data_IF_992507934078
#
_entry.id   IF_992507934078
#
_cell.length_a   1.000
_cell.length_b   1.000
_cell.length_c   1.000
_cell.angle_alpha   90.00
_cell.angle_beta   90.00
_cell.angle_gamma   90.00
#
_symmetry.space_group_name_H-M   'P 1'
#
loop_
_entity.id
_entity.type
_entity.pdbx_description
1 polymer ?
#
# COMPACT_ATOMS: atom_id res chain seq x y z
N UNK A 1 24.77 -46.36 24.25
CA UNK A 1 26.00 -46.14 24.98
C UNK A 1 25.99 -44.74 25.07
N UNK A 2 26.76 -44.00 26.37
CA UNK A 2 27.09 -43.27 26.93
C UNK A 2 27.88 -42.07 25.60
N UNK A 3 29.25 -43.06 25.81
CA UNK A 3 30.28 -42.72 24.21
C UNK A 3 30.00 -42.29 23.21
N UNK A 4 28.78 -42.64 22.69
CA UNK A 4 28.30 -42.35 21.11
C UNK A 4 27.08 -41.43 21.10
N UNK A 5 26.30 -40.99 22.27
CA UNK A 5 25.24 -39.47 22.68
C UNK A 5 26.72 -38.53 22.70
N UNK A 6 27.65 -38.63 23.79
CA UNK A 6 28.78 -37.59 23.75
C UNK A 6 29.13 -37.08 22.37
N UNK A 7 29.27 -38.25 21.18
CA UNK A 7 30.07 -37.24 20.10
C UNK A 7 28.64 -36.99 19.58
N UNK A 8 27.27 -37.44 19.70
CA UNK A 8 26.73 -36.94 18.84
C UNK A 8 26.21 -35.84 19.61
N UNK A 9 26.11 -35.39 20.27
CA UNK A 9 26.27 -34.25 21.06
C UNK A 9 26.83 -32.80 20.31
N UNK A 10 27.77 -33.39 20.54
CA UNK A 10 29.18 -32.40 19.69
C UNK A 10 28.87 -32.03 18.72
N UNK A 11 28.51 -33.09 17.44
CA UNK A 11 28.00 -32.85 16.28
C UNK A 11 27.02 -31.61 15.95
N UNK A 12 26.16 -30.83 17.29
CA UNK A 12 25.07 -29.94 17.66
C UNK A 12 25.97 -28.42 17.74
N UNK A 13 27.70 -28.56 17.91
CA UNK A 13 27.96 -27.49 18.20
C UNK A 13 28.22 -26.10 16.84
N UNK A 14 28.87 -26.92 15.75
CA UNK A 14 28.78 -25.93 14.74
C UNK A 14 27.30 -25.67 14.02
N UNK A 15 26.15 -26.20 13.99
CA UNK A 15 24.78 -25.90 13.43
C UNK A 15 24.32 -24.84 14.70
N UNK A 16 24.62 -24.66 15.79
CA UNK A 16 24.56 -23.52 16.86
C UNK A 16 25.44 -22.08 16.77
N UNK A 17 26.89 -22.34 16.63
CA UNK A 17 27.59 -21.12 15.91
C UNK A 17 27.04 -20.89 14.64
N UNK A 18 26.66 -21.34 13.66
CA UNK A 18 25.88 -20.77 12.45
C UNK A 18 24.54 -19.70 12.88
N UNK A 19 24.37 -20.71 14.13
CA UNK A 19 23.15 -19.57 14.07
C UNK A 19 23.35 -18.30 14.78
N UNK A 20 24.40 -18.14 15.36
CA UNK A 20 24.91 -17.16 15.95
C UNK A 20 25.54 -16.43 15.31
N UNK A 21 26.02 -17.01 14.18
CA UNK A 21 26.40 -16.26 13.06
C UNK A 21 25.28 -15.02 12.54
N UNK A 22 24.63 -15.80 12.08
CA UNK A 22 22.73 -15.40 11.68
C UNK A 22 22.65 -14.42 12.30
N UNK A 23 21.98 -15.06 13.60
CA UNK A 23 21.43 -13.57 15.05
C UNK A 23 22.50 -12.54 14.62
N UNK A 24 24.13 -12.66 14.69
CA UNK A 24 25.16 -11.11 15.00
C UNK A 24 24.72 -10.45 13.69
N UNK A 25 24.42 -11.01 12.46
CA UNK A 25 24.37 -10.24 10.84
C UNK A 25 23.00 -9.58 11.13
N UNK A 26 22.16 -10.40 11.48
CA UNK A 26 20.15 -9.57 11.65
C UNK A 26 20.43 -8.45 12.71
N UNK A 27 20.95 -8.85 13.82
CA UNK A 27 21.51 -7.76 14.58
C UNK A 27 22.58 -6.75 14.16
N UNK A 28 23.67 -6.28 13.30
CA UNK A 28 23.60 -5.48 12.56
C UNK A 28 23.38 -5.19 11.76
N UNK A 29 22.40 -5.40 10.65
CA UNK A 29 21.33 -5.11 9.91
C UNK A 29 20.63 -3.64 10.86
N UNK A 30 19.41 -4.49 12.13
CA UNK A 30 18.75 -3.72 12.81
C UNK A 30 19.35 -2.75 13.15
N UNK A 31 20.55 -2.49 13.42
CA UNK A 31 21.30 -1.29 14.30
C UNK A 31 21.94 -0.26 12.86
N UNK A 32 22.37 -0.99 11.36
CA UNK A 32 22.20 -0.02 10.36
C UNK A 32 20.87 0.78 10.43
N UNK A 33 19.77 0.19 10.23
CA UNK A 33 18.11 0.60 9.84
C UNK A 33 18.04 2.08 11.46
N UNK A 34 18.87 1.75 11.89
CA UNK A 34 17.93 2.72 13.94
C UNK A 34 17.98 3.84 13.23
N UNK A 35 18.49 4.79 12.58
CA UNK A 35 19.03 6.44 12.75
C UNK A 35 17.58 6.54 11.52
N UNK A 36 16.87 5.76 10.43
CA UNK A 36 15.47 5.98 10.01
C UNK A 36 14.57 5.25 10.33
N UNK A 37 14.43 4.12 11.57
CA UNK A 37 13.44 4.24 11.80
C UNK A 37 13.05 5.61 13.49
N UNK A 38 14.05 5.64 14.06
CA UNK A 38 14.16 6.83 15.18
C UNK A 38 13.50 8.34 14.26
N UNK A 39 13.60 8.34 12.84
CA UNK A 39 13.16 9.69 12.70
C UNK A 39 11.42 9.34 12.60
N UNK A 40 10.81 8.90 12.25
CA UNK A 40 9.40 8.55 12.22
C UNK A 40 8.80 8.10 13.82
N UNK A 41 9.50 8.19 14.79
CA UNK A 41 9.41 7.76 15.96
C UNK A 41 9.13 9.00 16.74
N UNK A 42 8.10 8.63 17.86
CA UNK A 42 7.91 9.99 18.89
C UNK A 42 9.64 9.72 19.97
N UNK A 43 9.81 10.76 20.93
CA UNK A 43 10.51 10.34 22.13
C UNK A 43 10.73 9.52 22.81
N UNK A 44 9.11 9.20 23.55
CA UNK A 44 8.66 8.03 24.14
C UNK A 44 9.27 6.73 23.19
N UNK A 45 8.89 6.68 21.80
CA UNK A 45 8.72 5.73 21.50
C UNK A 45 10.43 5.26 21.01
N UNK A 46 11.14 6.43 21.36
CA UNK A 46 12.67 6.04 20.93
C UNK A 46 13.20 5.53 22.11
N UNK A 47 12.62 5.84 23.12
CA UNK A 47 13.22 5.44 24.47
C UNK A 47 13.23 3.98 24.66
N UNK A 48 11.83 3.56 24.15
CA UNK A 48 11.07 2.28 24.28
C UNK A 48 11.92 1.49 23.56
N UNK A 49 11.94 1.46 22.25
CA UNK A 49 12.93 0.99 21.29
C UNK A 49 14.57 0.74 21.50
N UNK A 50 14.97 1.34 21.72
CA UNK A 50 16.60 1.87 22.61
C UNK A 50 16.53 0.40 23.71
N UNK A 51 15.85 0.89 24.19
CA UNK A 51 15.76 -0.67 25.54
C UNK A 51 15.64 -1.97 25.26
N UNK A 52 14.62 -1.90 23.83
CA UNK A 52 14.28 -3.10 23.41
C UNK A 52 15.80 -4.02 22.61
N UNK A 53 16.12 -3.26 22.00
CA UNK A 53 17.19 -3.38 21.55
C UNK A 53 18.87 -4.01 22.36
N UNK A 54 18.71 -2.93 23.54
CA UNK A 54 19.69 -3.17 24.67
C UNK A 54 19.40 -4.75 25.23
N UNK A 55 17.92 -5.03 25.35
CA UNK A 55 17.79 -5.97 26.04
C UNK A 55 18.00 -7.32 24.87
N UNK A 56 17.97 -7.01 23.91
CA UNK A 56 18.19 -7.92 22.78
C UNK A 56 19.59 -8.52 22.32
N UNK A 57 20.26 -7.36 22.49
CA UNK A 57 21.96 -7.58 22.35
C UNK A 57 22.33 -7.65 24.05
N UNK A 58 21.78 -7.53 25.15
CA UNK A 58 22.64 -8.28 25.99
C UNK A 58 22.06 -9.97 26.35
N UNK A 59 20.50 -9.68 26.36
CA UNK A 59 20.11 -11.64 25.80
C UNK A 59 20.69 -12.29 24.47
N UNK A 60 21.96 -11.35 23.70
CA UNK A 60 22.19 -12.29 22.64
C UNK A 60 23.69 -13.08 23.20
N UNK A 61 24.38 -11.82 24.53
CA UNK A 61 25.72 -12.10 25.07
C UNK A 61 25.18 -12.79 26.06
N UNK A 62 24.28 -12.91 26.68
CA UNK A 62 23.80 -13.74 27.61
C UNK A 62 23.96 -15.29 27.02
N UNK A 63 23.15 -15.76 26.22
CA UNK A 63 23.31 -17.37 25.40
C UNK A 63 24.79 -17.09 24.89
N UNK A 64 25.53 -16.12 24.15
CA UNK A 64 27.08 -16.54 24.27
C UNK A 64 27.62 -17.03 25.10
N UNK A 65 28.24 -16.20 25.71
CA UNK A 65 29.20 -16.13 26.82
C UNK A 65 28.62 -16.15 28.18
N UNK A 66 26.96 -16.39 28.50
CA UNK A 66 26.62 -16.43 30.16
C UNK A 66 27.17 -17.54 30.37
N UNK A 67 26.64 -17.09 31.83
CA UNK A 67 26.59 -18.42 33.26
C UNK A 67 26.28 -19.54 32.49
N UNK A 68 24.89 -19.63 31.78
CA UNK A 68 23.98 -20.99 30.89
C UNK A 68 24.41 -20.84 29.66
N UNK A 69 25.15 -20.23 28.67
CA UNK A 69 25.65 -19.94 27.67
C UNK A 69 26.16 -20.58 26.87
N UNK A 70 26.26 -20.70 25.67
CA UNK A 70 26.91 -21.97 24.52
C UNK A 70 28.69 -21.86 24.90
N UNK A 71 29.46 -21.00 25.49
CA UNK A 71 30.34 -21.63 25.92
C UNK A 71 30.48 -22.45 26.99
N UNK A 72 29.67 -21.90 28.09
CA UNK A 72 29.58 -22.62 29.62
C UNK A 72 28.61 -24.57 29.03
N UNK A 73 28.26 -24.34 28.27
CA UNK A 73 27.49 -25.69 27.32
C UNK A 73 28.42 -26.44 26.81
N UNK A 74 29.24 -26.11 26.35
CA UNK A 74 30.92 -26.61 25.35
C UNK A 74 31.04 -27.07 26.49
N UNK A 75 31.95 -25.97 27.39
CA UNK A 75 32.88 -26.38 28.46
C UNK A 75 32.15 -27.56 28.97
N UNK A 76 30.29 -27.77 29.75
CA UNK A 76 30.31 -28.76 30.67
C UNK A 76 29.94 -30.03 30.19
N UNK A 77 30.04 -29.98 28.27
CA UNK A 77 30.13 -31.60 27.85
C UNK A 77 31.13 -31.74 27.99
N UNK A 78 32.65 -31.05 28.15
CA UNK A 78 33.82 -31.48 27.99
C UNK A 78 34.20 -32.05 29.42
N UNK A 79 33.59 -31.39 30.51
CA UNK A 79 33.74 -32.25 31.65
C UNK A 79 33.16 -33.10 31.62
N UNK A 80 31.72 -33.68 31.29
CA UNK A 80 31.23 -34.82 31.41
C UNK A 80 32.11 -35.87 30.96
N UNK A 81 32.58 -35.72 29.59
CA UNK A 81 32.78 -36.83 28.69
C UNK A 81 34.62 -36.84 29.79
N UNK A 82 35.17 -35.78 30.10
CA UNK A 82 36.29 -36.24 30.94
C UNK A 82 36.26 -36.98 32.63
N UNK A 83 34.86 -36.97 32.50
CA UNK A 83 34.69 -37.94 34.15
C UNK A 83 33.88 -38.93 34.31
N UNK A 84 33.51 -39.21 32.37
CA UNK A 84 33.14 -41.00 31.84
C UNK A 84 34.40 -42.22 32.28
N UNK A 85 33.94 -42.85 33.23
CA UNK A 85 34.16 -44.18 32.81
C UNK A 85 33.88 -45.50 33.18
N UNK A 86 33.69 -46.71 33.27
CA UNK A 86 32.96 -47.74 33.46
C UNK A 86 32.04 -47.71 34.26
N UNK A 87 32.64 -47.38 35.04
CA UNK A 87 32.01 -47.26 37.00
C UNK A 87 30.67 -46.25 36.65
N UNK A 88 30.89 -45.04 36.50
CA UNK A 88 30.05 -43.59 36.23
C UNK A 88 29.02 -43.83 34.82
N UNK A 89 29.01 -44.78 34.32
CA UNK A 89 28.19 -44.90 33.36
C UNK A 89 26.37 -43.77 33.52
N UNK A 90 25.76 -44.52 34.74
CA UNK A 90 24.50 -43.85 35.13
C UNK A 90 24.66 -42.88 35.16
N UNK A 91 25.72 -42.24 36.00
CA UNK A 91 25.77 -40.81 36.55
C UNK A 91 26.08 -39.76 35.33
N UNK A 92 26.69 -40.15 33.71
CA UNK A 92 27.28 -39.69 32.58
C UNK A 92 26.03 -39.68 32.17
N UNK A 93 24.92 -40.24 31.88
CA UNK A 93 23.72 -40.24 31.31
C UNK A 93 22.36 -39.72 31.93
N UNK A 94 22.53 -39.53 33.43
CA UNK A 94 22.08 -38.44 33.79
C UNK A 94 22.47 -36.85 33.64
N UNK A 95 23.99 -36.63 33.45
CA UNK A 95 24.36 -35.33 33.27
C UNK A 95 24.20 -34.73 32.04
N UNK A 96 24.35 -36.03 31.19
CA UNK A 96 23.89 -35.63 29.46
C UNK A 96 22.66 -35.47 29.30
N UNK A 97 21.71 -35.56 29.65
CA UNK A 97 20.08 -35.51 29.80
C UNK A 97 20.01 -34.21 30.47
N UNK A 98 20.60 -33.71 31.55
CA UNK A 98 20.44 -32.19 32.06
C UNK A 98 21.00 -31.52 31.28
N UNK A 99 22.45 -31.47 30.33
CA UNK A 99 22.67 -31.03 29.21
C UNK A 99 22.19 -31.08 28.59
N UNK A 100 21.56 -31.83 27.59
CA UNK A 100 20.75 -32.22 26.89
C UNK A 100 19.14 -30.52 26.68
N UNK A 101 18.63 -31.14 28.03
CA UNK A 101 18.06 -30.14 28.10
C UNK A 101 18.13 -28.73 28.21
N UNK A 102 19.22 -28.28 28.64
CA UNK A 102 20.14 -27.21 29.27
C UNK A 102 20.36 -26.44 27.79
N UNK A 103 20.94 -27.56 26.58
CA UNK A 103 21.34 -27.08 25.22
C UNK A 103 19.83 -26.67 24.42
N UNK A 104 18.87 -27.57 24.26
CA UNK A 104 17.64 -27.22 23.81
C UNK A 104 17.33 -26.28 24.52
N UNK A 105 17.10 -25.70 25.26
CA UNK A 105 16.73 -24.21 25.78
C UNK A 105 17.51 -22.88 25.10
N UNK A 106 18.87 -23.19 25.57
CA UNK A 106 19.85 -22.59 24.65
C UNK A 106 19.52 -22.06 22.86
N UNK A 107 19.38 -23.10 22.47
CA UNK A 107 19.25 -23.13 20.89
C UNK A 107 17.57 -22.86 20.49
N UNK A 108 16.53 -23.10 21.30
CA UNK A 108 15.03 -22.61 21.28
C UNK A 108 15.28 -20.91 21.21
N UNK A 109 16.04 -20.38 22.65
CA UNK A 109 16.10 -18.93 22.97
C UNK A 109 16.90 -18.24 21.91
N UNK A 110 18.05 -18.50 21.22
CA UNK A 110 18.62 -18.18 20.03
C UNK A 110 17.83 -17.94 18.87
N UNK A 111 17.31 -19.08 18.81
CA UNK A 111 16.55 -19.06 17.62
C UNK A 111 15.09 -17.72 17.36
N UNK A 112 14.90 -17.08 18.60
CA UNK A 112 14.04 -15.74 18.55
C UNK A 112 14.62 -14.84 18.64
N UNK A 113 16.12 -14.74 18.56
CA UNK A 113 16.72 -13.09 18.46
C UNK A 113 16.97 -12.97 16.93
N UNK A 114 17.15 -13.65 15.42
CA UNK A 114 17.10 -13.12 14.84
C UNK A 114 15.46 -12.72 14.08
N UNK A 115 14.67 -13.67 14.50
CA UNK A 115 13.07 -13.22 14.31
C UNK A 115 12.88 -11.66 14.49
N UNK A 116 13.66 -11.03 15.77
CA UNK A 116 13.32 -9.93 16.57
C UNK A 116 13.85 -9.03 16.09
N UNK A 117 14.98 -9.86 15.67
CA UNK A 117 15.93 -8.78 14.67
C UNK A 117 15.39 -8.17 13.62
N UNK A 118 15.15 -9.28 12.63
CA UNK A 118 14.44 -8.86 11.44
C UNK A 118 12.86 -8.36 11.48
N UNK A 119 12.63 -8.63 12.64
CA UNK A 119 11.22 -7.84 12.52
C UNK A 119 11.44 -6.57 12.39
N UNK A 120 12.23 -5.84 13.20
CA UNK A 120 12.69 -4.32 13.19
C UNK A 120 13.45 -3.98 11.87
N UNK A 121 13.85 -4.40 10.89
CA UNK A 121 14.87 -4.48 9.84
C UNK A 121 12.96 -3.63 8.73
N UNK A 122 12.24 -4.41 9.06
CA UNK A 122 10.85 -4.02 7.90
C UNK A 122 10.48 -2.89 8.03
N UNK A 123 11.00 -1.85 7.46
CA UNK A 123 10.52 -0.59 7.64
C UNK A 123 9.02 0.25 6.08
N UNK A 124 8.78 1.26 6.67
CA UNK A 124 7.95 1.90 5.45
C UNK A 124 8.29 3.29 5.11
N UNK A 125 8.18 4.16 4.74
CA UNK A 125 8.61 5.28 4.14
C UNK A 125 7.33 6.22 4.30
N UNK A 126 7.84 7.07 5.42
CA UNK A 126 6.55 7.90 5.87
C UNK A 126 6.08 8.80 4.32
N UNK A 127 5.11 9.50 3.91
CA UNK A 127 4.72 10.11 3.18
C UNK A 127 4.27 11.59 3.70
N UNK A 128 5.22 12.30 3.70
CA UNK A 128 4.61 13.67 4.17
C UNK A 128 4.06 14.75 3.23
N UNK A 129 2.56 14.65 2.84
CA UNK A 129 2.32 15.56 2.03
C UNK A 129 1.18 15.61 2.24
N UNK A 130 1.20 17.06 1.82
CA UNK A 130 -0.04 18.14 2.40
C UNK A 130 -1.09 18.29 1.38
N UNK A 131 -2.19 17.62 2.19
CA UNK A 131 -4.03 17.07 1.29
C UNK A 131 -4.07 18.07 0.09
N UNK A 132 -3.67 19.41 0.12
CA UNK A 132 -3.90 20.93 -1.01
C UNK A 132 -2.99 20.73 -2.10
N UNK A 133 -1.54 20.42 -2.00
CA UNK A 133 -0.49 19.85 -2.64
C UNK A 133 -0.77 18.60 -3.73
N UNK A 134 -0.92 17.32 -2.77
CA UNK A 134 -1.63 16.41 -3.49
C UNK A 134 -2.46 16.69 -4.17
N UNK A 135 -3.99 17.61 -4.15
CA UNK A 135 -5.05 17.67 -5.15
C UNK A 135 -4.79 18.46 -6.09
N UNK A 136 -3.66 19.37 -5.72
CA UNK A 136 -2.90 19.98 -7.28
C UNK A 136 -2.12 19.09 -8.14
N UNK A 137 -1.02 18.01 -7.35
CA UNK A 137 -0.85 17.32 -8.58
C UNK A 137 -1.43 16.33 -9.04
N UNK A 138 -2.65 15.56 -8.65
CA UNK A 138 -3.60 15.42 -8.89
C UNK A 138 -4.45 16.31 -9.91
N UNK A 139 -4.62 16.92 -9.91
CA UNK A 139 -5.42 17.87 -11.26
C UNK A 139 -4.13 18.03 -12.60
N UNK A 140 -3.50 17.94 -12.20
CA UNK A 140 -2.38 18.46 -12.86
C UNK A 140 -1.88 17.05 -14.29
N UNK A 141 -1.77 15.87 -12.77
CA UNK A 141 -1.30 15.20 -13.88
C UNK A 141 -2.42 13.59 -14.52
N UNK A 142 -3.80 14.12 -14.02
CA UNK A 142 -4.53 12.79 -13.82
C UNK A 142 -5.74 13.23 -15.58
N UNK A 143 -5.16 12.02 -16.27
CA UNK A 143 -5.95 12.31 -17.30
C UNK A 143 -7.30 12.05 -17.32
N UNK A 144 -7.76 11.75 -16.32
CA UNK A 144 -9.76 11.62 -16.63
C UNK A 144 -9.99 13.13 -16.32
N UNK A 145 -9.53 13.90 -15.38
CA UNK A 145 -9.77 15.31 -15.54
C UNK A 145 -9.41 15.52 -16.13
N UNK A 146 -7.96 15.60 -16.85
CA UNK A 146 -8.17 16.52 -18.52
C UNK A 146 -9.23 16.00 -19.20
N UNK A 147 -8.94 15.08 -19.69
CA UNK A 147 -10.30 14.45 -20.33
C UNK A 147 -12.08 15.11 -20.25
N UNK A 148 -11.94 15.09 -18.70
CA UNK A 148 -13.56 15.91 -17.98
C UNK A 148 -13.46 17.36 -18.90
N UNK A 149 -12.31 18.23 -18.38
CA UNK A 149 -12.41 19.31 -18.83
C UNK A 149 -12.38 19.77 -20.43
N UNK A 150 -11.73 18.96 -21.27
CA UNK A 150 -12.09 18.68 -22.73
C UNK A 150 -13.14 19.08 -23.19
N UNK A 151 -13.79 17.48 -22.33
CA UNK A 151 -15.18 17.31 -22.76
C UNK A 151 -16.59 18.54 -22.73
N UNK A 152 -15.99 19.69 -21.53
CA UNK A 152 -16.71 20.37 -20.89
C UNK A 152 -16.71 21.59 -21.97
N UNK A 153 -15.61 21.89 -22.23
CA UNK A 153 -15.21 22.64 -23.68
C UNK A 153 -15.78 22.63 -24.94
N UNK A 154 -16.28 21.14 -25.07
CA UNK A 154 -16.56 20.68 -26.25
C UNK A 154 -17.96 20.53 -25.87
N UNK A 155 -18.58 21.02 -25.44
CA UNK A 155 -20.20 21.09 -24.64
C UNK A 155 -20.20 22.31 -24.55
N UNK A 156 -19.57 23.37 -24.26
CA UNK A 156 -19.44 24.67 -24.56
C UNK A 156 -19.77 25.28 -25.96
N UNK A 157 -18.63 24.13 -26.79
CA UNK A 157 -18.95 24.96 -28.55
C UNK A 157 -20.46 23.63 -28.78
N UNK A 158 -20.55 23.09 -28.91
CA UNK A 158 -21.65 22.78 -28.94
C UNK A 158 -22.51 23.91 -28.78
N UNK A 159 -22.88 24.67 -28.19
CA UNK A 159 -23.59 26.06 -27.10
C UNK A 159 -23.75 26.57 -28.79
N UNK A 160 -22.41 26.96 -29.10
CA UNK A 160 -22.41 27.94 -30.57
C UNK A 160 -23.24 27.12 -31.62
N UNK A 161 -22.90 25.92 -31.90
CA UNK A 161 -23.71 24.87 -33.13
C UNK A 161 -24.98 25.23 -32.88
N UNK A 162 -25.62 24.67 -31.59
CA UNK A 162 -27.24 24.97 -31.52
C UNK A 162 -27.63 26.20 -31.39
N UNK A 163 -26.81 27.28 -31.25
CA UNK A 163 -27.02 28.68 -31.66
C UNK A 163 -27.14 28.81 -33.14
N UNK A 164 -26.34 28.65 -34.15
CA UNK A 164 -26.02 28.90 -35.43
C UNK A 164 -27.54 28.12 -36.30
N UNK A 165 -28.39 27.03 -35.13
CA UNK A 165 -29.20 26.40 -35.79
C UNK A 165 -30.46 27.36 -35.51
N UNK A 166 -30.42 28.57 -34.91
CA UNK A 166 -31.18 29.41 -35.31
C UNK A 166 -30.75 30.58 -35.87
N UNK A 167 -30.33 30.86 -36.75
CA UNK A 167 -29.70 31.93 -37.27
C UNK A 167 -30.62 31.16 -39.03
N UNK A 168 -30.71 32.61 -40.16
CA UNK A 168 -31.09 31.80 -41.02
C UNK A 168 -30.12 30.90 -42.18
N UNK A 169 -30.42 29.61 -43.08
CA UNK A 169 -29.72 29.74 -43.67
C UNK A 169 -29.50 30.18 -45.27
N UNK A 170 -29.11 30.21 -45.95
CA UNK A 170 -28.90 29.95 -47.54
C UNK A 170 -28.42 29.01 -48.33
N UNK A 171 -29.26 28.24 -48.64
CA UNK A 171 -28.32 26.71 -50.05
C UNK A 171 -28.28 27.02 -51.24
N UNK A 172 -27.11 27.06 -51.73
CA UNK A 172 -26.91 26.98 -53.20
C UNK A 172 -26.75 25.57 -53.80
N UNK A 173 -27.59 24.73 -53.94
CA UNK A 173 -27.33 23.45 -55.14
C UNK A 173 -27.41 23.89 -56.79
N UNK A 174 -26.48 22.59 -56.88
CA UNK A 174 -25.56 22.60 -58.56
C UNK A 174 -25.76 21.41 -58.85
N UNK A 175 -26.64 21.24 -60.43
CA UNK A 175 -26.44 19.67 -60.75
C UNK A 175 -26.48 19.57 -62.31
N UNK A 176 -25.74 18.77 -63.01
CA UNK A 176 -25.73 18.38 -64.48
C UNK A 176 -25.90 17.33 -64.69
N UNK A 177 -26.38 17.33 -65.70
CA UNK A 177 -26.36 15.53 -66.16
C UNK A 177 -26.32 16.22 -67.81
N UNK A 178 -25.55 15.04 -68.32
CA UNK A 178 -24.94 15.01 -69.74
C UNK A 178 -25.75 13.60 -70.42
N UNK A 179 -26.84 13.46 -71.32
CA UNK A 179 -27.50 12.50 -71.90
C UNK A 179 -26.50 12.20 -73.42
N UNK A 180 -26.21 11.13 -73.25
CA UNK A 180 -26.11 10.62 -74.99
C UNK A 180 -26.94 10.53 -75.94
N UNK A 181 -26.55 10.61 -77.16
CA UNK A 181 -27.40 10.82 -77.96
C UNK A 181 -28.16 8.91 -78.42
N UNK A 182 -29.45 8.76 -78.61
CA UNK A 182 -30.19 7.71 -78.33
C UNK A 182 -29.47 6.91 -79.30
N UNK A 183 -28.56 6.50 -79.80
CA UNK A 183 -27.88 5.18 -80.92
C UNK A 183 -26.71 5.64 -80.82
N UNK A 184 -26.04 6.19 -79.51
CA UNK A 184 -24.40 6.30 -79.70
C UNK A 184 -23.94 6.28 -78.42
N UNK A 185 -23.82 5.60 -77.32
CA UNK A 185 -23.95 5.73 -75.91
C UNK A 185 -22.15 6.16 -75.14
N UNK A 186 -21.24 6.89 -76.16
CA UNK A 186 -20.11 7.09 -76.29
C UNK A 186 -20.12 8.82 -77.06
N UNK A 187 -21.25 9.42 -77.50
CA UNK A 187 -21.65 10.72 -77.85
C UNK A 187 -22.41 11.51 -77.14
N UNK A 188 -21.51 12.35 -76.10
CA UNK A 188 -21.95 12.90 -75.08
C UNK A 188 -22.07 14.53 -75.83
N UNK A 189 -23.23 15.03 -75.97
CA UNK A 189 -23.55 16.57 -76.28
C UNK A 189 -23.59 17.24 -75.62
N UNK A 190 -22.93 18.38 -75.52
CA UNK A 190 -23.40 19.76 -74.71
C UNK A 190 -24.98 20.21 -74.86
N UNK A 191 -25.32 20.02 -76.12
CA UNK A 191 -26.88 20.41 -76.43
C UNK A 191 -28.03 19.57 -75.51
N UNK A 192 -28.14 18.52 -75.27
CA UNK A 192 -28.48 17.24 -74.48
C UNK A 192 -27.41 17.56 -73.09
N UNK A 193 -27.06 18.44 -72.33
CA UNK A 193 -26.33 19.40 -71.25
C UNK A 193 -27.80 19.43 -70.38
N UNK A 194 -28.35 19.38 -69.51
CA UNK A 194 -29.05 19.90 -68.44
C UNK A 194 -28.75 20.67 -67.69
N UNK A 195 -28.61 21.51 -66.85
CA UNK A 195 -27.74 22.40 -65.82
C UNK A 195 -28.99 23.17 -64.74
N UNK A 196 -29.35 22.93 -63.92
CA UNK A 196 -29.76 23.05 -62.64
C UNK A 196 -28.35 23.72 -61.78
N UNK A 197 -29.44 25.12 -61.41
CA UNK A 197 -29.01 25.73 -59.64
C UNK A 197 -30.21 26.43 -59.33
N UNK A 198 -29.96 25.28 -58.05
CA UNK A 198 -31.24 26.02 -57.10
C UNK A 198 -30.83 26.67 -55.69
N UNK A 199 -31.61 27.89 -55.18
CA UNK A 199 -31.02 28.69 -54.41
C UNK A 199 -32.81 28.50 -52.77
N UNK A 200 -32.04 27.91 -52.07
CA UNK A 200 -32.96 27.65 -50.99
C UNK A 200 -32.58 28.62 -49.91
N UNK A 201 -33.45 29.50 -49.30
CA UNK A 201 -33.22 30.19 -48.29
C UNK A 201 -34.35 29.95 -47.01
N UNK A 202 -33.78 29.55 -46.09
CA UNK A 202 -34.90 28.98 -45.03
C UNK A 202 -34.46 30.50 -43.65
N UNK A 203 -35.82 31.22 -43.24
CA UNK A 203 -35.57 32.08 -42.85
C UNK A 203 -36.21 31.78 -41.21
N UNK A 204 -35.60 32.41 -40.13
CA UNK A 204 -35.85 31.95 -38.87
C UNK A 204 -37.47 32.57 -37.74
N UNK A 205 -38.57 32.44 -38.61
CA UNK A 205 -39.56 32.40 -38.23
C UNK A 205 -40.08 32.12 -36.96
N UNK A 206 -40.12 30.48 -37.32
CA UNK A 206 -40.42 29.27 -36.45
C UNK A 206 -39.89 28.61 -36.22
N UNK A 207 -39.13 28.48 -34.87
CA UNK A 207 -38.02 27.82 -34.86
C UNK A 207 -37.94 26.55 -33.43
N UNK A 208 -39.23 26.57 -33.31
CA UNK A 208 -39.39 26.06 -31.62
C UNK A 208 -38.59 24.46 -31.75
N UNK A 209 -38.35 23.90 -32.77
CA UNK A 209 -37.46 22.35 -32.08
C UNK A 209 -36.30 23.19 -32.00
N UNK A 210 -35.88 23.54 -32.89
CA UNK A 210 -33.99 24.31 -32.45
C UNK A 210 -33.99 25.07 -31.26
N UNK A 211 -35.22 25.87 -30.85
CA UNK A 211 -35.15 26.64 -29.44
C UNK A 211 -35.16 25.59 -28.30
N UNK A 212 -35.92 24.34 -28.63
CA UNK A 212 -36.02 23.54 -27.46
C UNK A 212 -34.77 22.79 -27.80
N UNK A 213 -33.80 22.38 -28.63
CA UNK A 213 -32.43 22.11 -28.96
C UNK A 213 -31.41 22.59 -28.06
N UNK A 214 -31.60 23.92 -28.39
CA UNK A 214 -30.61 25.13 -27.74
C UNK A 214 -30.57 25.09 -26.31
N UNK A 215 -31.93 25.42 -25.86
CA UNK A 215 -32.43 25.04 -23.91
C UNK A 215 -31.74 23.65 -23.76
N UNK A 216 -32.42 22.44 -24.64
CA UNK A 216 -31.37 21.33 -24.04
C UNK A 216 -29.93 21.34 -23.76
N UNK A 217 -29.28 21.90 -24.82
CA UNK A 217 -28.10 21.98 -25.06
C UNK A 217 -27.32 22.79 -23.87
N UNK A 218 -27.77 24.09 -23.39
CA UNK A 218 -27.60 24.78 -22.29
C UNK A 218 -27.96 24.13 -21.10
N UNK A 219 -28.84 23.23 -20.63
CA UNK A 219 -29.17 22.48 -19.38
C UNK A 219 -27.82 21.44 -19.59
N UNK A 220 -27.66 20.64 -20.42
CA UNK A 220 -26.76 19.20 -20.77
C UNK A 220 -25.03 20.12 -20.51
N UNK A 221 -24.97 21.38 -20.75
CA UNK A 221 -23.58 22.25 -20.19
C UNK A 221 -23.79 22.34 -19.11
N UNK A 222 -24.49 22.86 -18.45
CA UNK A 222 -24.82 23.43 -17.09
C UNK A 222 -24.61 22.01 -15.66
N UNK A 223 -25.02 21.29 -16.48
CA UNK A 223 -25.12 19.61 -15.94
C UNK A 223 -23.77 19.08 -15.61
N UNK A 224 -22.76 19.31 -16.97
CA UNK A 224 -21.91 18.74 -16.74
C UNK A 224 -21.01 19.53 -16.44
N UNK A 225 -21.17 21.06 -16.09
CA UNK A 225 -19.95 21.74 -14.98
C UNK A 225 -20.35 21.79 -13.94
N UNK A 226 -21.55 21.57 -13.08
CA UNK A 226 -21.47 20.51 -11.81
C UNK A 226 -21.19 19.40 -11.37
N UNK A 227 -21.23 18.58 -12.82
CA UNK A 227 -20.47 16.91 -12.25
C UNK A 227 -19.13 17.32 -12.24
N UNK A 228 -18.60 17.95 -13.11
CA UNK A 228 -17.09 18.20 -12.88
C UNK A 228 -16.79 19.59 -11.74
N UNK A 229 -17.11 20.20 -11.20
CA UNK A 229 -17.25 20.51 -9.73
C UNK A 229 -17.50 19.74 -8.79
N UNK A 230 -18.64 19.00 -8.53
CA UNK A 230 -18.99 17.83 -7.82
C UNK A 230 -17.29 16.47 -8.40
N UNK A 231 -16.54 16.38 -9.46
CA UNK A 231 -15.92 15.19 -9.46
C UNK A 231 -14.69 16.06 -8.74
N UNK A 232 -13.97 17.47 -8.74
CA UNK A 232 -13.70 17.72 -7.88
C UNK A 232 -13.26 17.85 -6.46
N UNK A 233 -14.59 18.20 -5.99
CA UNK A 233 -14.61 18.44 -4.74
C UNK A 233 -14.72 16.89 -4.15
N UNK A 234 -15.45 15.84 -4.93
CA UNK A 234 -15.07 14.56 -4.62
C UNK A 234 -13.20 14.30 -4.64
N UNK A 235 -12.60 14.89 -5.50
CA UNK A 235 -11.22 14.18 -5.15
C UNK A 235 -10.78 14.44 -3.84
N UNK A 236 -10.64 16.49 -3.85
CA UNK A 236 -10.29 16.31 -3.29
C UNK A 236 -10.59 15.74 -1.81
N UNK A 237 -11.68 15.73 -1.39
CA UNK A 237 -12.11 14.44 -0.02
C UNK A 237 -11.59 13.20 0.14
N UNK A 238 -11.48 12.92 -0.88
CA UNK A 238 -10.78 11.91 -1.07
C UNK A 238 -9.24 11.33 -1.01
N UNK A 239 -8.61 12.19 -1.65
CA UNK A 239 -7.52 12.48 -1.21
C UNK A 239 -7.14 12.61 0.27
N UNK A 240 -7.62 13.58 0.85
CA UNK A 240 -7.34 13.71 2.17
C UNK A 240 -7.56 12.65 3.05
N UNK A 241 -8.33 12.20 2.91
CA UNK A 241 -8.98 10.42 3.16
C UNK A 241 -7.89 9.17 3.18
N UNK A 242 -7.14 9.66 1.91
CA UNK A 242 -6.77 8.31 1.84
C UNK A 242 -5.10 8.67 2.25
N UNK A 243 -4.70 9.84 2.73
CA UNK A 243 -3.85 10.52 2.97
C UNK A 243 -3.77 10.12 4.97
N UNK A 244 -4.73 10.48 5.22
CA UNK A 244 -5.29 10.12 6.73
C UNK A 244 -5.43 8.10 7.00
N UNK A 245 -5.84 7.87 5.81
CA UNK A 245 -5.96 6.33 6.06
C UNK A 245 -4.55 6.03 6.14
N UNK A 246 -3.74 6.39 4.89
CA UNK A 246 -2.39 6.09 5.07
C UNK A 246 -1.97 5.98 6.19
N UNK A 247 -1.38 6.98 6.45
CA UNK A 247 -0.88 7.76 8.16
C UNK A 247 -1.45 6.81 9.32
N UNK A 248 -3.13 6.64 9.34
CA UNK A 248 -3.39 5.30 10.37
C UNK A 248 -2.58 3.96 10.28
N UNK A 249 -2.75 3.53 8.98
CA UNK A 249 -1.68 2.65 8.38
C UNK A 249 -0.55 1.96 8.77
N UNK A 250 0.42 3.04 8.71
CA UNK A 250 1.30 3.35 9.62
C UNK A 250 1.72 3.07 10.86
N UNK A 251 1.05 4.01 11.75
CA UNK A 251 0.90 3.19 12.59
C UNK A 251 0.56 2.04 13.20
N UNK A 252 -0.48 1.48 12.56
CA UNK A 252 -1.34 0.66 12.61
C UNK A 252 -0.13 -0.99 12.73
N UNK A 253 0.58 -0.65 11.65
CA UNK A 253 2.14 -1.28 11.53
C UNK A 253 2.94 -1.88 12.60
N UNK A 254 3.20 -0.23 12.94
CA UNK A 254 3.95 0.03 14.59
C UNK A 254 3.27 -0.72 15.73
N UNK A 255 2.00 -0.68 15.88
CA UNK A 255 0.89 -1.90 17.22
C UNK A 255 1.05 -3.17 16.31
N UNK A 256 0.79 -3.94 15.02
CA UNK A 256 1.39 -4.90 15.15
C UNK A 256 2.76 -5.52 15.36
N UNK A 257 3.96 -4.66 15.17
CA UNK A 257 5.23 -4.67 15.13
C UNK A 257 5.20 -5.21 16.69
N UNK A 258 4.88 -4.50 17.62
CA UNK A 258 5.02 -4.93 19.08
C UNK A 258 4.19 -6.12 19.48
N UNK A 259 3.07 -5.77 18.78
CA UNK A 259 2.36 -7.34 18.52
C UNK A 259 2.92 -8.39 18.76
N UNK A 260 3.95 -8.38 17.47
CA UNK A 260 5.14 -9.63 17.47
C UNK A 260 5.83 -9.76 18.58
N UNK A 261 6.46 -8.28 18.96
CA UNK A 261 7.24 -8.52 20.08
C UNK A 261 7.35 -9.18 21.54
N UNK A 262 6.13 -9.01 21.81
CA UNK A 262 4.94 -9.07 23.00
C UNK A 262 5.37 -10.76 22.96
N UNK A 263 4.51 -11.40 21.77
CA UNK A 263 4.42 -12.58 21.23
C UNK A 263 5.52 -13.47 20.97
N UNK A 264 6.79 -12.69 20.69
CA UNK A 264 7.64 -13.99 20.98
C UNK A 264 8.05 -13.77 22.48
N UNK A 265 8.64 -12.47 23.04
CA UNK A 265 8.76 -12.56 24.40
C UNK A 265 7.80 -13.85 25.14
N UNK A 266 6.76 -14.15 24.69
CA UNK A 266 5.84 -15.27 25.27
C UNK A 266 6.07 -16.59 25.45
N UNK A 267 6.15 -16.65 23.57
CA UNK A 267 7.45 -18.02 23.57
C UNK A 267 7.97 -18.13 24.54
N UNK A 268 8.98 -17.30 24.90
CA UNK A 268 10.69 -17.51 25.43
C UNK A 268 10.16 -18.03 26.54
N UNK A 269 8.76 -17.39 27.25
CA UNK A 269 8.38 -17.50 29.07
C UNK A 269 7.97 -18.96 28.95
N UNK A 270 7.17 -18.96 28.10
CA UNK A 270 6.09 -20.24 28.29
C UNK A 270 7.61 -21.70 28.16
N UNK A 271 8.56 -21.31 26.96
CA UNK A 271 9.59 -22.34 26.85
C UNK A 271 10.30 -22.63 28.30
N UNK A 272 10.47 -21.47 28.99
CA UNK A 272 11.38 -21.60 30.28
C UNK A 272 10.70 -22.30 31.18
N UNK A 273 9.04 -22.13 31.47
CA UNK A 273 7.86 -22.89 32.11
C UNK A 273 8.06 -24.36 32.31
N UNK A 274 8.03 -24.65 30.51
CA UNK A 274 7.80 -25.62 30.17
C UNK A 274 8.63 -26.88 31.42
N UNK A 275 10.38 -26.04 30.69
CA UNK A 275 11.49 -26.68 31.19
C UNK A 275 12.02 -26.82 33.03
N UNK A 276 10.68 -25.81 33.52
CA UNK A 276 11.32 -25.63 35.21
C UNK A 276 10.73 -26.96 35.96
N UNK A 277 11.58 -27.67 36.69
CA UNK A 277 11.11 -28.69 37.19
C UNK A 277 9.99 -28.09 38.69
N UNK A 278 9.13 -29.36 38.61
CA UNK A 278 7.92 -28.93 39.65
C UNK A 278 8.40 -29.02 40.46
N UNK A 279 7.95 -28.19 41.93
CA UNK A 279 8.66 -27.61 43.25
C UNK A 279 8.57 -28.86 43.65
N UNK A 280 9.63 -28.93 44.41
CA UNK A 280 9.37 -30.26 45.62
C UNK A 280 8.64 -31.03 46.58
N UNK A 281 7.71 -32.03 45.85
CA UNK A 281 7.02 -32.52 46.72
C UNK A 281 7.13 -32.66 47.74
N UNK A 282 6.08 -32.70 49.00
CA UNK A 282 6.30 -33.24 50.06
C UNK A 282 5.77 -34.96 50.25
N UNK A 283 6.86 -35.73 51.55
CA UNK A 283 6.61 -37.11 50.89
C UNK A 283 5.48 -37.41 51.51
N UNK A 284 5.00 -38.08 50.33
CA UNK A 284 3.48 -38.99 49.94
C UNK A 284 2.67 -38.13 49.09
N UNK A 285 3.18 -36.86 48.55
CA UNK A 285 2.89 -35.90 47.41
C UNK A 285 2.81 -36.67 46.30
N UNK A 286 2.23 -36.90 44.71
CA UNK A 286 2.52 -36.97 43.56
C UNK A 286 3.02 -35.94 43.12
N UNK A 287 4.12 -35.85 42.36
CA UNK A 287 4.57 -34.09 41.40
C UNK A 287 3.48 -34.37 40.36
N UNK A 288 2.68 -33.49 40.76
CA UNK A 288 2.00 -33.48 39.60
C UNK A 288 2.52 -32.83 38.37
N UNK A 289 3.13 -33.01 36.96
CA UNK A 289 3.46 -32.59 35.31
C UNK A 289 2.43 -31.85 35.36
N UNK A 290 1.95 -30.52 35.11
CA UNK A 290 1.54 -29.25 35.01
C UNK A 290 0.92 -29.73 33.40
N UNK A 291 -0.25 -30.38 32.75
CA UNK A 291 -0.65 -30.53 31.59
C UNK A 291 -1.25 -29.81 31.00
N UNK A 292 -1.08 -28.25 31.53
CA UNK A 292 -1.41 -26.87 30.86
C UNK A 292 -0.38 -26.34 30.16
N UNK A 293 1.24 -26.46 30.96
CA UNK A 293 2.14 -26.06 30.15
C UNK A 293 2.66 -26.56 28.49
N UNK A 294 2.55 -27.64 28.26
CA UNK A 294 2.40 -27.72 26.74
C UNK A 294 1.50 -26.96 26.07
N UNK A 295 0.15 -27.11 26.88
CA UNK A 295 -1.32 -26.54 26.14
C UNK A 295 -0.62 -24.89 25.98
N UNK A 296 -0.03 -24.49 26.85
CA UNK A 296 0.77 -23.04 27.04
C UNK A 296 1.79 -22.40 26.08
N UNK A 297 2.47 -23.25 25.71
CA UNK A 297 3.63 -23.41 24.54
C UNK A 297 2.67 -22.91 23.31
N UNK A 298 1.90 -24.05 23.32
CA UNK A 298 0.75 -24.26 21.79
C UNK A 298 0.21 -22.76 21.77
N UNK A 299 -0.10 -22.46 22.40
CA UNK A 299 -1.09 -21.35 22.52
C UNK A 299 -0.41 -20.05 22.59
N UNK A 300 0.94 -20.09 22.71
CA UNK A 300 2.02 -19.16 22.18
C UNK A 300 2.59 -19.22 21.14
N UNK A 301 3.02 -19.94 20.66
CA UNK A 301 2.77 -20.56 19.57
C UNK A 301 2.51 -20.26 18.30
N UNK A 302 0.89 -20.20 18.39
CA UNK A 302 -0.27 -19.91 17.48
C UNK A 302 -0.81 -18.44 17.52
N UNK A 303 -0.47 -18.05 18.88
CA UNK A 303 -0.24 -16.63 19.29
C UNK A 303 0.55 -15.81 18.66
N UNK A 304 1.64 -16.24 18.38
CA UNK A 304 3.32 -15.75 17.89
C UNK A 304 2.69 -15.87 15.80
N UNK A 305 2.41 -16.78 15.15
CA UNK A 305 1.78 -17.16 14.19
C UNK A 305 0.82 -16.02 13.87
N UNK A 306 0.13 -15.70 14.40
CA UNK A 306 -1.14 -15.05 14.41
C UNK A 306 -0.71 -13.45 14.14
N UNK A 307 0.30 -13.27 15.36
CA UNK A 307 0.56 -11.78 15.32
C UNK A 307 1.44 -11.40 14.09
N UNK A 308 2.46 -12.53 13.44
CA UNK A 308 3.10 -12.40 12.16
C UNK A 308 1.97 -12.58 11.02
N UNK A 309 1.30 -13.72 10.95
CA UNK A 309 0.46 -12.63 10.06
C UNK A 309 -0.14 -11.86 10.02
N UNK A 310 -0.69 -10.86 10.99
CA UNK A 310 -1.60 -9.44 10.96
C UNK A 310 -0.19 -8.49 10.84
N UNK A 311 1.17 -8.81 11.67
CA UNK A 311 2.12 -7.90 10.91
C UNK A 311 1.95 -7.82 9.28
N UNK A 312 2.26 -9.24 8.81
CA UNK A 312 2.31 -8.64 7.60
C UNK A 312 1.40 -8.04 6.78
N UNK A 313 0.19 -9.04 7.13
CA UNK A 313 -1.24 -8.16 6.74
C UNK A 313 -1.39 -6.77 6.32
N UNK A 314 -0.59 -5.87 7.78
CA UNK A 314 -0.81 -4.58 8.16
C UNK A 314 0.56 -3.58 6.98
N UNK A 315 1.26 -4.31 6.81
CA UNK A 315 2.71 -4.11 5.85
C UNK A 315 2.00 -3.80 4.51
N UNK A 316 1.19 -4.94 3.98
CA UNK A 316 1.06 -5.02 2.16
C UNK A 316 -0.36 -3.73 2.92
N UNK A 317 -0.97 -4.06 3.38
CA UNK A 317 -2.38 -3.25 3.19
C UNK A 317 -1.59 -1.36 3.19
N UNK A 318 -0.65 -1.28 4.07
CA UNK A 318 -0.29 -0.09 4.21
C UNK A 318 0.87 0.22 2.11
N UNK A 319 1.33 -0.67 2.03
CA UNK A 319 1.96 -0.65 1.00
C UNK A 319 0.46 -0.41 -0.59
N UNK A 320 -0.44 -1.49 -0.49
CA UNK A 320 -1.41 -0.80 -1.11
C UNK A 320 -2.05 0.49 -0.92
N UNK A 321 -2.27 0.86 0.23
CA UNK A 321 -2.52 2.28 -0.05
C UNK A 321 -1.61 3.21 -0.27
N UNK A 322 -0.32 3.00 -0.39
CA UNK A 322 0.51 3.65 -0.83
C UNK A 322 0.40 3.50 -3.06
N UNK A 323 0.20 2.42 -3.26
CA UNK A 323 -0.05 2.65 -4.30
C UNK A 323 -1.06 3.40 -4.97
N UNK A 324 -2.39 3.10 -4.38
CA UNK A 324 -3.50 3.96 -4.51
C UNK A 324 -3.42 5.52 -4.64
N UNK A 325 -2.46 5.66 -3.74
CA UNK A 325 -1.96 6.71 -3.78
C UNK A 325 -1.62 7.09 -4.90
N UNK A 326 -0.23 7.27 -5.30
CA UNK A 326 0.38 7.02 -6.67
C UNK A 326 -0.72 7.76 -7.60
N UNK A 327 -1.48 6.30 -7.55
CA UNK A 327 -2.62 6.11 -8.66
C UNK A 327 -3.80 7.23 -9.02
N UNK A 328 -3.76 7.93 -7.81
CA UNK A 328 -5.20 9.18 -7.51
C UNK A 328 -4.16 10.26 -7.48
N UNK A 329 -2.86 10.39 -7.66
CA UNK A 329 -1.98 11.82 -8.10
C UNK A 329 -1.95 11.58 -9.04
N UNK A 330 -1.96 10.45 -10.11
CA UNK A 330 -1.99 11.19 -11.59
C UNK A 330 -0.26 10.49 -12.19
N UNK A 331 0.57 10.06 -11.09
CA UNK A 331 2.00 10.00 -10.94
C UNK A 331 2.87 8.50 -10.87
N UNK A 332 1.88 7.59 -11.22
CA UNK A 332 2.41 5.99 -10.77
C UNK A 332 2.48 5.53 -12.79
N UNK A 333 3.69 5.46 -12.21
CA UNK A 333 4.66 4.83 -13.49
C UNK A 333 4.62 3.42 -13.62
N UNK A 334 4.69 2.69 -14.81
CA UNK A 334 4.07 1.44 -14.66
C UNK A 334 5.29 0.72 -15.76
N UNK A 335 6.08 -0.11 -15.95
CA UNK A 335 7.42 -0.85 -16.19
C UNK A 335 6.35 -1.40 -17.80
N UNK A 336 7.28 -1.96 -18.98
CA UNK A 336 6.57 -2.70 -19.97
C UNK A 336 5.82 -4.22 -19.17
N UNK A 337 6.09 -4.38 -17.75
CA UNK A 337 5.58 -5.38 -17.54
C UNK A 337 4.11 -5.24 -17.29
N UNK A 338 3.42 -4.25 -16.72
CA UNK A 338 2.72 -3.66 -16.16
C UNK A 338 2.76 -3.49 -14.79
N UNK A 339 4.17 -3.49 -14.40
CA UNK A 339 4.68 -3.10 -12.56
C UNK A 339 4.61 -2.26 -12.18
N UNK A 340 4.64 -1.57 -10.81
CA UNK A 340 4.73 -0.33 -10.28
C UNK A 340 6.26 0.02 -10.42
N UNK A 341 6.29 0.79 -11.15
CA UNK A 341 7.88 1.83 -10.60
C UNK A 341 7.91 2.06 -9.58
N UNK A 342 8.33 1.70 -8.82
CA UNK A 342 8.41 2.55 -7.05
C UNK A 342 9.92 4.23 -7.50
N UNK A 343 8.79 4.83 -7.70
CA UNK A 343 9.39 6.29 -7.65
C UNK A 343 9.26 6.69 -5.99
N UNK A 344 10.67 7.53 -5.22
CA UNK A 344 10.33 8.42 -4.24
C UNK A 344 9.50 9.24 -4.60
N UNK A 345 8.26 9.66 -3.45
CA UNK A 345 7.28 11.28 -3.56
C UNK A 345 8.67 12.15 -3.18
N UNK A 346 9.44 12.32 -3.80
CA UNK A 346 10.69 13.53 -3.56
C UNK A 346 10.17 14.76 -4.30
N UNK A 347 8.76 15.08 -4.31
CA UNK A 347 8.12 16.47 -4.01
C UNK A 347 8.63 17.02 -3.45
N UNK A 348 9.77 17.82 -3.09
CA UNK A 348 10.12 19.07 -2.49
C UNK A 348 9.36 20.04 -2.77
N UNK A 349 8.01 20.15 -2.24
CA UNK A 349 6.98 21.00 -2.32
C UNK A 349 7.53 22.20 -4.19
N UNK A 350 7.01 22.09 -4.84
CA UNK A 350 7.53 22.83 -6.12
C UNK A 350 7.10 23.98 -5.50
N UNK A 351 7.77 24.65 -5.28
CA UNK A 351 8.16 26.12 -4.46
C UNK A 351 6.83 26.48 -5.37
N UNK A 352 5.36 26.29 -4.21
CA UNK A 352 3.80 26.75 -4.75
C UNK A 352 3.95 27.83 -5.94
N UNK A 353 3.94 27.14 -6.94
CA UNK A 353 4.21 28.87 -7.83
C UNK A 353 3.64 29.59 -7.65
N UNK A 354 4.06 31.04 -7.35
CA UNK A 354 3.81 31.88 -6.17
C UNK A 354 2.34 32.44 -7.57
N UNK A 355 1.22 32.06 -6.92
CA UNK A 355 0.09 31.85 -7.39
C UNK A 355 0.48 32.33 -8.93
N UNK A 356 0.46 31.47 -9.69
CA UNK A 356 0.63 31.51 -11.04
C UNK A 356 -1.15 31.59 -11.45
N UNK A 357 -1.20 32.73 -11.77
CA UNK A 357 -2.95 33.62 -11.60
C UNK A 357 -3.20 32.76 -13.48
N UNK A 358 -3.01 31.59 -13.45
CA UNK A 358 -3.96 30.82 -14.47
C UNK A 358 -5.04 30.31 -13.06
N UNK A 359 -5.93 31.39 -12.65
CA UNK A 359 -6.78 31.24 -12.36
C UNK A 359 -7.76 30.09 -13.33
N UNK A 360 -8.09 29.00 -12.93
CA UNK A 360 -8.08 27.88 -13.83
C UNK A 360 -9.72 28.22 -14.25
N UNK A 361 -9.90 28.87 -15.12
CA UNK A 361 -11.23 29.33 -15.01
C UNK A 361 -12.11 28.31 -15.72
N UNK A 362 -12.90 27.31 -14.72
CA UNK A 362 -14.20 26.68 -15.66
C UNK A 362 -14.95 27.47 -16.43
N UNK A 363 -15.55 27.05 -17.25
CA UNK A 363 -15.78 28.11 -18.46
C UNK A 363 -17.27 28.52 -17.74
N UNK A 364 -17.45 30.07 -18.32
CA UNK A 364 -18.34 30.87 -17.64
C UNK A 364 -19.92 30.42 -17.19
N UNK A 365 -20.71 30.07 -16.25
CA UNK A 365 -21.94 29.99 -16.47
C UNK A 365 -22.79 30.26 -17.19
N UNK A 366 -24.14 29.45 -17.58
CA UNK A 366 -24.86 30.09 -18.23
C UNK A 366 -25.86 31.23 -17.97
N UNK A 367 -26.23 32.60 -18.70
CA UNK A 367 -26.93 33.67 -17.73
C UNK A 367 -28.20 33.23 -17.16
N UNK A 368 -28.61 33.25 -16.39
CA UNK A 368 -30.23 32.57 -15.66
C UNK A 368 -31.33 33.15 -16.95
N UNK A 369 -31.15 34.85 -17.21
CA UNK A 369 -31.72 35.21 -17.99
C UNK A 369 -32.01 34.19 -19.72
N UNK A 370 -30.74 33.77 -20.30
CA UNK A 370 -31.00 32.85 -21.33
C UNK A 370 -32.21 31.85 -21.40
N UNK A 371 -32.17 31.22 -20.18
CA UNK A 371 -32.77 30.12 -19.29
C UNK A 371 -34.65 30.64 -19.43
N UNK A 372 -34.67 31.75 -18.82
CA UNK A 372 -36.04 32.28 -18.73
C UNK A 372 -36.78 32.80 -19.56
N UNK A 373 -36.32 32.87 -21.25
CA UNK A 373 -36.97 33.40 -22.09
C UNK A 373 -38.27 32.44 -22.58
N UNK A 374 -38.99 32.62 -21.53
CA UNK A 374 -40.76 32.11 -21.67
C UNK A 374 -41.44 33.29 -22.83
N UNK A 375 -42.05 32.91 -23.95
CA UNK A 375 -43.06 34.01 -24.01
C UNK A 375 -44.04 33.90 -22.36
N UNK A 376 -44.46 35.36 -21.70
CA UNK A 376 -45.37 35.17 -21.43
C UNK A 376 -46.84 35.30 -22.15
N UNK A 377 -47.43 33.63 -21.87
CA UNK A 377 -48.58 33.63 -22.41
C UNK A 377 -49.46 34.59 -21.89
N UNK A 378 -49.95 35.71 -22.38
CA UNK A 378 -50.94 36.79 -22.01
C UNK A 378 -52.22 35.89 -22.42
N UNK A 379 -52.60 35.54 -21.71
CA UNK A 379 -53.67 35.01 -21.83
C UNK A 379 -54.96 36.12 -21.62
N UNK A 380 -54.82 36.68 -22.67
CA UNK A 380 -56.54 37.58 -22.80
C UNK A 380 -57.76 36.57 -23.15
#
# INVERSE_FOLDING_TARGET
EPLRSLNDAEAFFQPVQELFAVAERDILRMNEIVPERELLMREDEKLLFERDRERLNQRFRDLESGEVGFEAAVAELGRIRAAYSEETREQTTDDLMAWVQSFVQLVERLSLIPAQARLEVITVDQISLEPEAAFQIALDNRLDFMNGRAALVDRWRAIQIAANALQSNVSITGGGDLATATNNPVDFRASTANLRLGLEFDAPLARLLERNGYRETLIQYQRSRRELIQSRDSLQKGLRALLRTLEQRRLQLEIQRRAVSIALRRVEQTQLALLTPPPPVAPGARAQINPTTAINLLGAQSSLQNSQNSFLAAWLNYYAARLRLFRELGVMQLDPSGRWVENSLDFQAPALPQSSESTETLPPPVPLGVLELAPSVNSG
#
